data_IF_782046055503
#
_entry.id   IF_782046055503
#
_cell.length_a   1.000
_cell.length_b   1.000
_cell.length_c   1.000
_cell.angle_alpha   90.00
_cell.angle_beta   90.00
_cell.angle_gamma   90.00
#
_symmetry.space_group_name_H-M   'P 1'
#
loop_
_entity.id
_entity.type
_entity.pdbx_description
1 polymer ?
#
# COMPACT_ATOMS: atom_id res chain seq x y z
N UNK A 1 8.80 28.96 -16.84
CA UNK A 1 7.30 28.49 -17.82
C UNK A 1 6.81 28.05 -16.41
N UNK A 2 5.07 27.90 -16.82
CA UNK A 2 4.71 27.39 -14.84
C UNK A 2 5.23 25.75 -15.03
N UNK A 3 4.23 25.06 -14.15
CA UNK A 3 4.26 23.74 -13.45
C UNK A 3 3.97 22.61 -14.91
N UNK A 4 2.96 23.31 -15.25
CA UNK A 4 2.29 22.40 -16.72
C UNK A 4 3.58 22.41 -18.34
N UNK A 5 3.82 23.27 -17.90
CA UNK A 5 5.32 23.53 -19.44
C UNK A 5 6.16 22.78 -19.11
N UNK A 6 6.82 23.03 -17.64
CA UNK A 6 7.63 22.33 -17.57
C UNK A 6 7.44 20.71 -17.22
N UNK A 7 6.71 20.16 -16.91
CA UNK A 7 6.49 19.33 -17.02
C UNK A 7 6.18 18.42 -18.57
N UNK A 8 5.48 19.02 -19.13
CA UNK A 8 5.31 18.93 -20.86
C UNK A 8 6.74 18.65 -21.43
N UNK A 9 7.46 19.54 -20.88
CA UNK A 9 9.22 19.81 -21.51
C UNK A 9 9.99 18.47 -21.56
N UNK A 10 9.85 17.75 -20.12
CA UNK A 10 10.44 16.85 -19.79
C UNK A 10 9.77 15.37 -20.61
N UNK A 11 8.31 15.35 -20.90
CA UNK A 11 7.84 14.27 -21.32
C UNK A 11 9.05 14.37 -23.14
N UNK A 12 8.34 15.64 -23.64
CA UNK A 12 8.86 15.78 -24.78
C UNK A 12 10.58 15.77 -25.15
N UNK A 13 10.93 15.76 -23.98
CA UNK A 13 12.62 15.48 -24.11
C UNK A 13 13.14 13.65 -24.10
N UNK A 14 12.14 12.93 -22.85
CA UNK A 14 12.34 11.65 -23.02
C UNK A 14 11.97 11.28 -24.27
N UNK A 15 10.63 11.23 -24.46
CA UNK A 15 10.30 10.91 -25.78
C UNK A 15 10.72 11.16 -27.10
N UNK A 16 12.29 12.02 -27.66
CA UNK A 16 12.69 12.78 -28.50
C UNK A 16 13.96 11.36 -28.21
N UNK A 17 14.55 11.44 -26.85
CA UNK A 17 15.60 10.36 -26.65
C UNK A 17 15.17 8.92 -26.88
N UNK A 18 14.13 8.48 -26.19
CA UNK A 18 13.57 7.00 -26.35
C UNK A 18 13.05 6.59 -27.79
N UNK A 19 12.60 7.64 -28.80
CA UNK A 19 11.76 7.17 -30.19
C UNK A 19 13.48 6.76 -31.04
N UNK A 20 13.50 5.08 -31.14
CA UNK A 20 14.16 5.03 -31.99
C UNK A 20 13.08 3.57 -32.77
N UNK A 21 13.36 3.74 -33.98
CA UNK A 21 12.46 3.23 -35.35
C UNK A 21 12.81 1.86 -34.97
N UNK A 22 14.05 1.55 -35.00
CA UNK A 22 14.55 0.25 -35.15
C UNK A 22 14.29 -0.82 -34.11
N UNK A 23 14.16 -0.26 -32.49
CA UNK A 23 13.62 -0.61 -31.38
C UNK A 23 12.15 -1.02 -30.86
N UNK A 24 11.42 -0.61 -31.97
CA UNK A 24 9.98 -0.47 -31.68
C UNK A 24 9.24 0.19 -30.15
N UNK A 25 10.36 0.79 -29.36
CA UNK A 25 9.63 0.99 -28.54
C UNK A 25 9.25 2.82 -28.37
N UNK A 26 8.19 2.57 -27.52
CA UNK A 26 7.31 3.64 -27.71
C UNK A 26 6.95 4.10 -26.35
N UNK A 27 7.38 5.48 -26.43
CA UNK A 27 6.77 6.04 -25.05
C UNK A 27 5.01 6.80 -25.17
N UNK A 28 4.54 6.34 -23.94
CA UNK A 28 2.79 6.36 -23.43
C UNK A 28 2.87 8.01 -23.55
N UNK A 29 1.22 8.48 -24.23
CA UNK A 29 1.11 9.63 -24.17
C UNK A 29 0.48 9.99 -23.30
N UNK A 30 0.08 11.21 -23.11
CA UNK A 30 -0.58 12.08 -21.40
C UNK A 30 -2.06 11.55 -21.97
N UNK A 31 -2.90 10.74 -21.58
CA UNK A 31 -4.31 10.86 -21.11
C UNK A 31 -5.18 12.35 -21.33
N UNK A 32 -5.97 12.37 -22.27
CA UNK A 32 -6.56 13.48 -22.23
C UNK A 32 -7.82 13.78 -20.93
N UNK A 33 -7.82 14.50 -19.67
CA UNK A 33 -9.01 14.32 -18.99
C UNK A 33 -10.10 14.82 -19.31
N UNK A 34 -10.89 13.83 -19.20
CA UNK A 34 -12.57 13.71 -19.38
C UNK A 34 -13.48 14.83 -18.76
N UNK A 35 -12.98 14.52 -17.37
CA UNK A 35 -14.11 14.70 -16.06
C UNK A 35 -13.54 15.08 -15.27
N UNK A 36 -13.82 15.99 -13.90
CA UNK A 36 -12.87 15.96 -12.40
C UNK A 36 -13.84 15.55 -11.24
N UNK A 37 -14.46 14.32 -11.63
CA UNK A 37 -15.71 14.19 -10.37
C UNK A 37 -14.21 13.04 -9.34
N UNK A 38 -13.14 12.14 -10.56
CA UNK A 38 -11.92 12.06 -9.54
C UNK A 38 -11.44 12.80 -8.68
N UNK A 39 -11.18 14.37 -8.91
CA UNK A 39 -10.59 14.99 -7.93
C UNK A 39 -11.15 15.24 -7.01
N UNK A 40 -12.61 15.30 -6.79
CA UNK A 40 -13.72 15.49 -5.88
C UNK A 40 -13.88 13.88 -4.70
N UNK A 41 -13.79 13.13 -5.56
CA UNK A 41 -13.00 11.89 -4.60
C UNK A 41 -11.93 11.84 -3.60
N UNK A 42 -10.70 12.59 -4.70
CA UNK A 42 -9.42 12.52 -3.80
C UNK A 42 -9.45 13.42 -2.40
N UNK A 43 -10.57 14.26 -3.13
CA UNK A 43 -10.29 15.56 -1.57
C UNK A 43 -11.02 14.92 -0.90
N UNK A 44 -12.28 13.94 -0.85
CA UNK A 44 -13.13 13.60 0.10
C UNK A 44 -11.98 12.48 0.98
N UNK A 45 -11.30 11.78 0.27
CA UNK A 45 -10.49 11.04 0.75
C UNK A 45 -9.26 11.32 2.00
N UNK A 46 -8.65 12.54 1.14
CA UNK A 46 -7.43 13.51 1.72
C UNK A 46 -8.64 13.94 3.00
N UNK A 47 -9.69 14.63 2.72
CA UNK A 47 -10.50 15.58 4.15
C UNK A 47 -9.87 16.86 3.71
N UNK A 48 -9.15 17.30 2.36
CA UNK A 48 -8.70 18.73 2.25
C UNK A 48 -8.51 18.82 0.58
N UNK A 49 -8.60 19.77 0.21
CA UNK A 49 -8.50 20.37 -0.74
C UNK A 49 -7.43 19.68 -1.78
N UNK A 50 -7.62 19.55 -2.77
CA UNK A 50 -6.32 18.91 -4.57
C UNK A 50 -5.48 19.95 -4.15
N UNK A 51 -4.19 19.69 -4.25
CA UNK A 51 -2.78 20.62 -3.83
C UNK A 51 -3.25 21.81 -5.69
N UNK A 52 -3.39 22.68 -5.69
CA UNK A 52 -3.53 23.81 -6.69
C UNK A 52 -2.15 23.51 -8.03
N UNK A 53 -1.27 23.46 -7.49
CA UNK A 53 -0.08 22.73 -8.04
C UNK A 53 -0.46 21.59 -9.55
N UNK A 54 -0.81 20.89 -8.62
CA UNK A 54 -1.09 19.62 -9.32
C UNK A 54 -2.67 19.45 -10.21
N UNK A 55 -3.69 20.47 -9.47
CA UNK A 55 -4.91 20.36 -10.00
C UNK A 55 -5.14 20.72 -11.60
N UNK A 56 -3.94 21.74 -12.18
CA UNK A 56 -3.91 22.19 -13.36
C UNK A 56 -3.21 20.93 -14.49
N UNK A 57 -2.46 20.05 -13.72
CA UNK A 57 -2.13 19.16 -14.60
C UNK A 57 -3.42 17.80 -14.49
N UNK A 58 -3.64 17.46 -13.47
CA UNK A 58 -4.95 16.65 -13.84
C UNK A 58 -6.21 17.92 -14.58
N UNK A 59 -6.50 18.64 -14.76
CA UNK A 59 -7.28 19.46 -15.12
C UNK A 59 -6.98 18.72 -17.03
N UNK A 60 -5.85 18.72 -17.24
CA UNK A 60 -5.40 18.60 -19.09
C UNK A 60 -5.39 17.43 -18.61
N UNK A 61 -5.07 16.21 -18.18
CA UNK A 61 -4.32 15.08 -18.07
C UNK A 61 -4.72 14.08 -17.00
N UNK A 62 -5.52 12.72 -17.52
CA UNK A 62 -5.77 11.81 -16.35
C UNK A 62 -5.39 10.56 -16.65
N UNK A 63 -3.47 10.76 -16.77
CA UNK A 63 -2.95 9.60 -16.80
C UNK A 63 -2.37 9.29 -18.02
N UNK A 64 -1.94 8.09 -18.64
CA UNK A 64 -1.35 8.12 -19.72
C UNK A 64 -2.48 6.93 -20.60
N UNK A 65 -2.09 6.84 -22.03
CA UNK A 65 -3.02 6.01 -22.94
C UNK A 65 -0.92 5.75 -23.80
N UNK A 66 -1.43 4.07 -23.89
CA UNK A 66 -0.20 3.20 -24.46
C UNK A 66 -0.11 2.13 -23.89
N UNK A 67 1.09 1.14 -24.92
CA UNK A 67 1.80 0.18 -23.82
C UNK A 67 2.92 0.32 -23.78
N UNK A 68 3.64 1.27 -23.70
CA UNK A 68 5.28 1.58 -23.98
C UNK A 68 5.65 1.67 -22.63
N UNK A 69 6.96 2.79 -22.77
CA UNK A 69 7.52 3.51 -21.31
C UNK A 69 6.42 4.55 -20.69
N UNK A 70 6.51 4.68 -19.55
CA UNK A 70 5.70 5.60 -18.93
C UNK A 70 6.67 7.23 -19.41
N UNK A 71 5.79 8.24 -19.64
CA UNK A 71 6.05 9.32 -20.33
C UNK A 71 7.16 10.12 -19.63
N UNK A 72 7.60 10.14 -18.24
CA UNK A 72 8.05 11.08 -17.24
C UNK A 72 9.17 10.05 -17.04
N UNK A 73 10.20 9.93 -17.87
CA UNK A 73 11.42 8.97 -17.72
C UNK A 73 11.13 7.42 -17.42
N UNK A 74 10.44 7.05 -18.53
CA UNK A 74 9.94 5.82 -17.96
C UNK A 74 8.53 5.38 -17.12
N UNK A 75 8.94 6.59 -16.51
CA UNK A 75 7.50 6.26 -15.15
C UNK A 75 6.51 6.89 -15.63
N UNK A 76 4.92 6.49 -15.18
CA UNK A 76 4.02 7.11 -15.57
C UNK A 76 2.89 8.01 -14.83
N UNK A 77 2.28 9.32 -15.74
CA UNK A 77 1.57 10.05 -14.99
C UNK A 77 0.36 9.16 -14.05
N UNK A 78 0.21 9.06 -12.67
CA UNK A 78 -0.71 8.65 -12.04
C UNK A 78 -2.46 9.05 -12.77
N UNK A 79 -3.11 7.73 -12.97
CA UNK A 79 -4.47 8.63 -13.03
C UNK A 79 -5.11 8.51 -11.84
N UNK A 80 -5.75 9.38 -11.85
CA UNK A 80 -7.27 9.74 -11.09
C UNK A 80 -7.61 8.17 -10.09
N UNK A 81 -7.75 7.47 -11.29
CA UNK A 81 -8.22 6.03 -10.91
C UNK A 81 -7.57 5.52 -9.94
N UNK A 82 -6.26 5.52 -10.44
CA UNK A 82 -4.91 4.85 -9.59
C UNK A 82 -4.31 5.17 -8.35
N UNK A 83 -4.75 6.73 -8.24
CA UNK A 83 -4.67 7.71 -7.16
C UNK A 83 -6.12 7.27 -5.88
N UNK A 84 -6.83 7.20 -6.39
CA UNK A 84 -8.07 6.50 -5.52
C UNK A 84 -7.68 5.15 -5.08
N UNK A 85 -7.34 4.50 -5.77
CA UNK A 85 -6.99 3.03 -5.48
C UNK A 85 -6.39 3.20 -4.11
N UNK A 86 -4.83 3.51 -4.80
CA UNK A 86 -3.79 4.06 -3.79
C UNK A 86 -4.38 4.83 -2.05
N UNK A 87 -4.47 5.65 -2.30
CA UNK A 87 -5.61 6.45 -1.28
C UNK A 87 -6.47 5.42 -0.34
N UNK A 88 -7.28 4.99 -1.26
CA UNK A 88 -8.22 3.81 -0.55
C UNK A 88 -7.67 2.95 0.46
N UNK A 89 -6.35 2.15 -0.36
CA UNK A 89 -5.34 1.31 0.36
C UNK A 89 -5.06 1.57 1.41
N UNK A 90 -4.52 3.13 1.26
CA UNK A 90 -3.98 3.74 2.56
C UNK A 90 -4.76 3.92 4.12
N UNK A 91 -6.16 4.10 3.18
CA UNK A 91 -7.04 4.09 4.13
C UNK A 91 -7.34 2.75 5.19
N UNK A 92 -7.24 1.76 4.61
CA UNK A 92 -7.22 0.52 5.31
C UNK A 92 -6.17 -0.13 6.13
N UNK A 93 -5.23 0.88 5.98
CA UNK A 93 -4.12 0.59 7.25
C UNK A 93 -4.12 1.84 8.44
N UNK A 94 -5.04 2.66 8.37
CA UNK A 94 -5.46 3.47 9.42
C UNK A 94 -5.71 2.68 10.58
N UNK A 95 -5.63 2.70 11.77
CA UNK A 95 -5.98 1.87 12.76
C UNK A 95 -6.68 2.92 13.63
N UNK A 96 -7.75 2.08 14.75
CA UNK A 96 -8.41 3.83 15.33
C UNK A 96 -7.66 3.67 16.76
N UNK A 97 -7.93 4.82 17.39
CA UNK A 97 -6.70 5.42 18.60
C UNK A 97 -7.61 4.12 19.73
N UNK A 98 -8.46 3.75 19.82
CA UNK A 98 -9.04 2.90 20.46
C UNK A 98 -9.90 2.17 20.02
N UNK A 99 -9.48 1.06 19.41
CA UNK A 99 -10.34 -0.52 18.96
C UNK A 99 -11.16 -1.06 20.16
N UNK A 100 -12.14 -0.92 19.75
CA UNK A 100 -13.44 -2.13 20.29
C UNK A 100 -14.32 -3.01 19.71
N UNK A 101 -14.66 -3.79 20.48
CA UNK A 101 -15.89 -4.35 19.47
C UNK A 101 -17.38 -4.15 19.69
N UNK A 102 -17.43 -3.23 18.71
CA UNK A 102 -19.02 -2.51 19.47
C UNK A 102 -20.17 -3.75 19.25
N UNK A 103 -20.34 -4.63 18.48
CA UNK A 103 -21.39 -5.45 18.77
C UNK A 103 -20.84 -7.38 19.21
N UNK A 104 -20.76 -7.29 20.53
CA UNK A 104 -19.76 -8.27 20.92
C UNK A 104 -20.86 -9.68 20.56
N UNK A 105 -22.01 -9.90 21.19
CA UNK A 105 -23.11 -11.06 20.99
C UNK A 105 -23.17 -11.46 19.20
N UNK A 106 -22.94 -10.63 18.40
CA UNK A 106 -22.93 -10.98 16.82
C UNK A 106 -21.36 -11.01 16.68
N UNK A 107 -20.53 -10.60 16.86
CA UNK A 107 -19.23 -11.12 17.03
C UNK A 107 -19.15 -12.47 17.53
N UNK A 108 -19.71 -13.05 18.48
CA UNK A 108 -19.17 -14.23 19.59
C UNK A 108 -20.26 -15.23 18.35
N UNK A 109 -20.93 -14.56 18.04
CA UNK A 109 -21.69 -15.79 16.70
C UNK A 109 -21.06 -16.33 15.69
N UNK A 110 -20.18 -15.57 15.15
CA UNK A 110 -19.40 -15.63 14.14
C UNK A 110 -18.29 -16.37 14.63
N UNK A 111 -17.85 -16.42 15.60
CA UNK A 111 -16.55 -17.27 16.64
C UNK A 111 -16.96 -18.20 16.69
N UNK A 112 -18.24 -18.49 17.29
CA UNK A 112 -18.60 -20.11 17.70
C UNK A 112 -19.29 -20.98 16.16
N UNK A 113 -19.17 -19.94 15.49
CA UNK A 113 -19.44 -21.15 14.29
C UNK A 113 -18.36 -21.53 13.41
N UNK A 114 -17.34 -20.53 13.43
CA UNK A 114 -16.25 -20.88 12.97
C UNK A 114 -15.40 -22.11 14.00
N UNK A 115 -15.59 -21.63 15.25
CA UNK A 115 -15.07 -22.87 15.97
C UNK A 115 -15.98 -24.03 15.78
N UNK A 116 -17.47 -24.22 15.57
CA UNK A 116 -17.86 -25.40 15.58
C UNK A 116 -17.52 -26.31 14.48
N UNK A 117 -17.42 -25.59 13.29
CA UNK A 117 -16.71 -26.19 11.75
C UNK A 117 -15.55 -27.18 12.20
N UNK A 118 -14.31 -26.12 12.89
CA UNK A 118 -13.49 -26.48 13.35
C UNK A 118 -13.65 -27.63 14.45
N UNK A 119 -14.48 -27.70 15.10
CA UNK A 119 -14.01 -29.11 16.41
C UNK A 119 -14.74 -30.03 15.51
N UNK A 120 -15.90 -29.91 14.75
CA UNK A 120 -16.79 -31.15 14.11
C UNK A 120 -16.42 -31.40 12.78
N UNK A 121 -15.38 -30.57 12.03
CA UNK A 121 -14.79 -31.54 10.47
C UNK A 121 -13.45 -31.49 10.14
N UNK A 122 -12.76 -30.80 11.34
CA UNK A 122 -11.41 -30.97 10.93
C UNK A 122 -10.56 -31.77 12.40
N UNK A 123 -10.96 -31.81 13.96
CA UNK A 123 -10.11 -32.64 14.85
C UNK A 123 -10.38 -33.82 14.30
N UNK A 124 -9.41 -34.46 14.64
CA UNK A 124 -9.27 -35.99 14.08
C UNK A 124 -9.59 -36.93 15.13
N UNK A 125 -9.66 -36.77 16.45
CA UNK A 125 -10.05 -37.54 17.82
C UNK A 125 -10.67 -36.58 18.97
N UNK A 126 -11.75 -37.01 19.52
CA UNK A 126 -12.01 -35.69 20.62
C UNK A 126 -11.44 -36.00 21.95
N UNK A 127 -10.70 -37.23 22.06
CA UNK A 127 -10.28 -37.68 23.46
C UNK A 127 -8.60 -36.63 23.38
N UNK A 128 -7.68 -36.77 22.56
CA UNK A 128 -6.07 -37.01 22.27
C UNK A 128 -6.18 -35.17 21.84
N UNK A 129 -6.41 -34.49 22.76
CA UNK A 129 -6.09 -33.27 22.17
C UNK A 129 -5.76 -31.77 23.28
N UNK A 130 -5.53 -30.58 23.28
CA UNK A 130 -5.51 -29.79 24.19
C UNK A 130 -5.64 -28.54 24.18
N UNK A 131 -5.47 -27.38 22.76
CA UNK A 131 -5.49 -26.95 22.35
C UNK A 131 -5.81 -27.16 20.82
N UNK A 132 -6.87 -26.02 19.49
CA UNK A 132 -6.58 -25.74 18.62
C UNK A 132 -6.31 -24.36 18.10
N UNK A 133 -5.17 -23.90 17.63
CA UNK A 133 -5.08 -22.51 17.19
C UNK A 133 -5.29 -22.19 15.87
N UNK A 134 -6.00 -21.25 15.39
CA UNK A 134 -6.29 -20.65 14.40
C UNK A 134 -6.31 -19.07 13.53
N UNK A 135 -5.75 -18.44 12.71
CA UNK A 135 -4.89 -17.29 12.47
C UNK A 135 -6.10 -17.28 11.60
N UNK A 136 -6.89 -16.18 11.55
CA UNK A 136 -8.30 -15.65 10.66
C UNK A 136 -7.44 -14.29 9.90
N UNK A 137 -7.52 -13.75 8.74
CA UNK A 137 -7.89 -12.98 8.31
C UNK A 137 -8.37 -12.45 7.28
N UNK A 138 -8.85 -11.49 6.44
CA UNK A 138 -9.91 -11.19 5.68
C UNK A 138 -9.00 -11.65 4.17
N UNK A 139 -7.75 -11.76 4.24
CA UNK A 139 -7.15 -12.41 2.93
C UNK A 139 -6.12 -13.26 3.20
N UNK A 140 -6.41 -14.31 4.40
CA UNK A 140 -5.74 -15.60 4.31
C UNK A 140 -6.30 -16.25 5.77
N UNK A 141 -5.81 -17.48 5.60
CA UNK A 141 -5.98 -18.34 6.94
C UNK A 141 -4.95 -19.16 7.72
N UNK A 142 -4.13 -19.31 8.10
CA UNK A 142 -2.78 -19.47 8.82
C UNK A 142 -3.28 -20.68 10.45
N UNK A 143 -2.85 -22.22 9.85
CA UNK A 143 -3.27 -23.64 10.62
C UNK A 143 -4.19 -23.98 9.76
N UNK A 144 -4.62 -24.69 10.70
CA UNK A 144 -5.15 -24.91 11.93
C UNK A 144 -4.07 -25.94 12.83
N UNK A 145 -3.24 -25.41 13.19
CA UNK A 145 -2.30 -25.73 14.35
C UNK A 145 -3.23 -26.66 16.16
N UNK A 146 -3.07 -27.71 15.62
CA UNK A 146 -3.24 -28.94 16.45
C UNK A 146 -2.26 -28.96 17.48
N UNK A 147 -2.05 -28.77 18.95
CA UNK A 147 -1.61 -29.28 20.39
C UNK A 147 -2.20 -30.54 21.15
N UNK A 148 -1.83 -31.62 21.37
CA UNK A 148 -1.59 -32.56 21.67
C UNK A 148 -2.03 -32.34 22.96
N UNK A 149 -1.06 -31.91 23.71
CA UNK A 149 -0.48 -31.73 25.04
C UNK A 149 -0.84 -29.94 25.71
N UNK A 150 -0.44 -30.21 26.98
CA UNK A 150 -0.58 -28.73 27.41
C UNK A 150 1.02 -27.85 27.18
N UNK A 151 2.34 -28.89 27.07
CA UNK A 151 3.51 -28.42 26.71
C UNK A 151 4.04 -28.90 25.03
N UNK A 152 2.94 -29.42 24.55
CA UNK A 152 3.43 -29.26 22.88
C UNK A 152 4.07 -27.97 22.35
N UNK A 153 4.91 -28.20 21.85
CA UNK A 153 5.42 -26.43 21.21
C UNK A 153 5.26 -26.23 19.72
N UNK A 154 5.06 -25.17 19.30
CA UNK A 154 5.05 -24.77 17.62
C UNK A 154 5.75 -25.57 16.67
N UNK A 155 6.92 -25.94 17.14
CA UNK A 155 7.48 -27.01 16.61
C UNK A 155 7.37 -28.49 16.06
N UNK A 156 6.58 -29.06 17.29
CA UNK A 156 5.74 -30.16 17.44
C UNK A 156 4.62 -30.58 17.49
N UNK A 157 3.47 -29.45 17.30
CA UNK A 157 2.18 -29.37 16.96
C UNK A 157 1.96 -30.34 15.35
N UNK A 158 0.84 -30.63 15.55
CA UNK A 158 -0.01 -31.22 14.32
C UNK A 158 -0.46 -29.81 13.22
N UNK A 159 -1.08 -30.00 12.19
CA UNK A 159 -1.61 -29.17 11.19
C UNK A 159 -2.07 -30.08 10.59
N UNK A 160 -2.94 -30.32 10.71
CA UNK A 160 -4.92 -30.67 10.25
C UNK A 160 -4.93 -30.31 9.01
N UNK A 161 -5.60 -31.33 7.79
CA UNK A 161 -6.34 -30.44 6.83
C UNK A 161 -7.57 -30.75 6.74
N UNK A 162 -8.01 -28.83 6.37
CA UNK A 162 -9.16 -28.45 6.13
C UNK A 162 -10.20 -28.62 5.11
N UNK A 163 -11.30 -29.35 5.26
CA UNK A 163 -11.68 -29.59 3.76
C UNK A 163 -11.87 -28.76 3.21
N UNK A 164 -12.34 -28.26 1.77
CA UNK A 164 -12.09 -27.17 0.98
C UNK A 164 -13.39 -26.09 1.61
N UNK A 165 -14.49 -26.97 0.97
CA UNK A 165 -15.63 -26.14 1.67
C UNK A 165 -15.75 -25.82 3.14
N UNK A 166 -15.15 -26.38 4.06
CA UNK A 166 -14.97 -26.27 5.74
C UNK A 166 -14.09 -24.86 5.17
N UNK A 167 -13.11 -24.73 4.50
CA UNK A 167 -12.34 -23.44 4.59
C UNK A 167 -12.76 -22.60 3.84
N UNK A 168 -13.41 -22.71 2.92
CA UNK A 168 -14.30 -20.89 2.15
C UNK A 168 -15.12 -21.06 3.64
N UNK A 169 -16.09 -22.24 4.11
CA UNK A 169 -16.94 -21.42 4.93
C UNK A 169 -16.26 -20.56 5.76
N UNK A 170 -15.04 -21.02 6.78
CA UNK A 170 -14.23 -20.15 7.39
C UNK A 170 -13.89 -18.68 6.92
N UNK A 171 -13.50 -18.60 5.67
CA UNK A 171 -12.94 -17.47 5.23
C UNK A 171 -14.01 -16.39 5.27
N UNK A 172 -15.26 -17.06 4.32
CA UNK A 172 -16.68 -16.19 4.51
C UNK A 172 -16.94 -15.67 5.83
N UNK A 173 -16.88 -16.39 7.04
CA UNK A 173 -17.61 -15.90 8.18
C UNK A 173 -16.35 -15.25 8.35
N UNK A 174 -15.50 -14.93 8.42
CA UNK A 174 -14.09 -14.34 9.05
C UNK A 174 -14.12 -12.87 8.42
N UNK A 175 -14.49 -12.69 6.70
CA UNK A 175 -14.53 -11.55 6.23
C UNK A 175 -15.63 -11.15 6.39
N UNK A 176 -16.61 -11.50 6.73
CA UNK A 176 -18.40 -10.99 7.62
C UNK A 176 -17.87 -10.87 9.16
N UNK A 177 -17.06 -11.22 9.82
CA UNK A 177 -16.88 -10.81 10.94
C UNK A 177 -15.56 -9.51 11.08
N UNK A 178 -15.09 -9.34 10.39
CA UNK A 178 -14.05 -8.50 9.89
C UNK A 178 -15.00 -7.24 9.67
N UNK A 179 -15.53 -7.31 8.44
CA UNK A 179 -16.57 -5.99 7.73
C UNK A 179 -17.72 -5.96 9.27
N UNK A 180 -18.21 -6.64 9.95
CA UNK A 180 -18.93 -6.04 10.99
C UNK A 180 -17.97 -5.25 11.94
N UNK A 181 -16.65 -5.86 11.92
CA UNK A 181 -16.00 -4.76 13.13
C UNK A 181 -14.58 -3.98 12.91
N UNK A 182 -14.90 -3.44 11.21
CA UNK A 182 -13.94 -2.90 10.73
C UNK A 182 -13.81 -1.45 11.13
N UNK A 183 -15.04 -0.98 11.28
CA UNK A 183 -14.77 1.18 11.42
C UNK A 183 -14.12 1.16 13.13
N UNK A 184 -14.89 -0.01 13.88
CA UNK A 184 -14.57 0.31 15.21
C UNK A 184 -13.63 -0.48 15.93
N UNK A 185 -12.41 -1.61 15.26
CA UNK A 185 -11.51 -2.27 15.14
C UNK A 185 -10.63 -2.04 14.19
N UNK A 186 -10.99 -2.60 12.93
CA UNK A 186 -10.07 -2.49 12.45
C UNK A 186 -8.65 -3.72 12.29
N UNK A 187 -8.88 -5.07 12.92
CA UNK A 187 -7.90 -5.96 13.27
C UNK A 187 -6.89 -6.26 11.90
N UNK A 188 -6.01 -6.50 12.22
CA UNK A 188 -5.11 -7.51 10.57
C UNK A 188 -5.18 -8.54 10.64
N UNK A 189 -5.23 -9.44 11.98
CA UNK A 189 -5.36 -10.69 11.95
C UNK A 189 -6.43 -11.04 13.77
N UNK A 190 -6.51 -12.21 13.66
CA UNK A 190 -7.25 -12.54 14.82
C UNK A 190 -7.08 -13.84 14.87
N UNK A 191 -6.46 -14.06 16.27
CA UNK A 191 -6.14 -15.40 16.49
C UNK A 191 -7.08 -16.19 17.60
N UNK A 192 -7.78 -17.44 16.85
CA UNK A 192 -8.74 -17.76 17.56
C UNK A 192 -8.02 -19.10 18.52
N UNK A 193 -8.09 -19.24 19.71
CA UNK A 193 -7.73 -20.35 20.51
C UNK A 193 -9.13 -20.99 21.00
N UNK A 194 -9.25 -22.50 20.92
CA UNK A 194 -10.29 -23.27 21.01
C UNK A 194 -9.80 -24.02 22.42
N UNK A 195 -10.16 -24.39 22.93
CA UNK A 195 -9.45 -25.24 24.08
C UNK A 195 -10.45 -26.94 24.47
N UNK A 196 -10.04 -27.56 24.90
CA UNK A 196 -10.72 -28.75 25.15
C UNK A 196 -11.84 -28.86 25.61
N UNK A 197 -11.96 -28.21 27.01
CA UNK A 197 -13.14 -27.61 27.95
C UNK A 197 -14.02 -27.18 27.46
N UNK A 198 -14.21 -26.40 25.78
CA UNK A 198 -14.91 -25.62 25.42
C UNK A 198 -14.70 -24.64 25.48
N UNK A 199 -13.59 -23.72 26.08
CA UNK A 199 -13.45 -22.64 26.44
C UNK A 199 -12.40 -21.76 25.29
N UNK A 200 -12.74 -21.15 25.03
CA UNK A 200 -12.33 -20.16 23.75
C UNK A 200 -11.21 -18.36 24.19
N UNK A 201 -10.48 -18.27 23.64
CA UNK A 201 -9.45 -17.52 23.63
C UNK A 201 -9.77 -16.55 22.23
N UNK A 202 -10.02 -15.34 21.83
CA UNK A 202 -9.91 -14.12 20.56
C UNK A 202 -8.70 -13.32 21.07
N UNK A 203 -8.05 -13.06 20.47
CA UNK A 203 -6.90 -11.85 20.25
C UNK A 203 -6.93 -11.16 19.01
N UNK A 204 -7.15 -9.88 18.71
CA UNK A 204 -7.08 -9.18 17.50
C UNK A 204 -5.71 -8.45 17.45
N UNK A 205 -5.21 -8.65 16.28
CA UNK A 205 -3.79 -8.15 16.86
C UNK A 205 -3.67 -6.77 15.06
N UNK A 206 -2.72 -6.23 15.06
CA UNK A 206 -2.38 -4.98 14.05
C UNK A 206 -1.24 -5.49 13.00
N UNK A 207 -1.24 -5.69 11.98
CA UNK A 207 0.28 -5.70 11.45
C UNK A 207 0.66 -4.41 11.29
N UNK A 208 1.95 -4.24 11.97
CA UNK A 208 2.88 -3.27 11.25
C UNK A 208 3.60 -3.54 10.45
N UNK A 209 3.40 -2.65 9.02
CA UNK A 209 4.51 -2.90 7.82
C UNK A 209 5.14 -2.01 8.11
N UNK A 210 5.48 -1.13 8.85
CA UNK A 210 6.81 -0.34 9.14
C UNK A 210 7.64 -0.94 9.44
N UNK A 211 6.96 -1.43 10.98
CA UNK A 211 7.98 -1.84 11.41
C UNK A 211 8.76 -3.08 11.14
N UNK A 212 7.70 -4.22 10.32
CA UNK A 212 8.00 -5.10 9.82
C UNK A 212 8.66 -4.86 8.63
N UNK A 213 9.14 -4.14 8.01
CA UNK A 213 9.75 -3.56 6.40
C UNK A 213 11.44 -3.01 7.24
N UNK A 214 11.13 -2.64 8.62
CA UNK A 214 11.90 -1.33 8.92
C UNK A 214 11.99 -0.04 8.19
N UNK A 215 10.94 0.38 8.00
CA UNK A 215 10.88 1.47 7.02
C UNK A 215 11.54 3.11 7.53
N UNK A 216 12.32 3.18 7.18
CA UNK A 216 12.93 4.65 7.36
C UNK A 216 12.59 5.93 6.43
N UNK A 217 12.72 7.35 7.07
CA UNK A 217 12.59 8.21 6.00
C UNK A 217 13.88 9.03 6.46
N UNK A 218 14.55 9.67 4.85
CA UNK A 218 15.53 10.33 4.88
C UNK A 218 15.57 12.03 3.98
N UNK A 219 15.11 12.93 4.50
CA UNK A 219 16.62 13.08 5.46
C UNK A 219 15.52 12.48 7.11
N UNK A 220 16.01 12.27 8.36
CA UNK A 220 15.66 11.63 9.17
C UNK A 220 14.77 12.47 9.75
N UNK A 221 13.12 12.05 10.26
CA UNK A 221 12.12 12.92 10.61
C UNK A 221 11.45 13.80 9.56
N UNK A 222 11.72 14.15 8.23
CA UNK A 222 11.31 14.50 7.69
C UNK A 222 9.77 13.80 7.01
N UNK A 223 9.81 13.07 6.76
CA UNK A 223 8.83 11.91 5.99
C UNK A 223 8.52 10.70 7.20
N UNK A 224 6.86 10.69 7.18
CA UNK A 224 6.50 9.70 8.63
C UNK A 224 6.72 8.37 7.53
N UNK A 225 7.72 7.42 8.81
CA UNK A 225 7.77 6.00 8.95
C UNK A 225 6.83 5.18 8.59
N UNK A 226 6.00 5.30 7.41
CA UNK A 226 4.69 4.25 7.01
C UNK A 226 4.69 3.67 5.81
N UNK A 227 4.25 2.44 5.29
CA UNK A 227 4.30 1.43 4.48
C UNK A 227 3.47 2.67 3.23
N UNK A 228 2.65 2.98 3.73
CA UNK A 228 1.64 4.13 2.66
C UNK A 228 0.75 4.96 4.00
N UNK A 229 0.52 6.34 3.20
CA UNK A 229 0.12 7.12 4.03
C UNK A 229 -1.39 7.81 3.33
N UNK A 230 -2.44 8.04 3.77
CA UNK A 230 -3.84 8.59 3.33
C UNK A 230 -3.87 10.28 2.89
N UNK A 231 -2.33 11.03 3.38
CA UNK A 231 -1.64 11.95 2.86
C UNK A 231 -0.58 12.40 1.68
N UNK A 232 -0.27 10.90 1.07
CA UNK A 232 1.01 10.58 0.56
C UNK A 232 -0.10 10.63 -1.02
N UNK A 233 -0.09 11.81 -1.73
CA UNK A 233 -0.58 11.28 -2.83
C UNK A 233 0.33 11.31 -4.41
N UNK A 234 0.00 9.72 -4.74
CA UNK A 234 0.92 9.61 -5.92
C UNK A 234 0.97 10.20 -7.32
N UNK A 235 1.49 11.00 -7.93
CA UNK A 235 1.72 11.71 -8.79
C UNK A 235 2.55 10.82 -10.37
N UNK A 236 3.31 10.11 -10.15
CA UNK A 236 4.52 9.64 -10.85
C UNK A 236 4.10 7.78 -10.22
N UNK A 237 4.59 6.85 -11.34
CA UNK A 237 4.18 5.94 -10.81
C UNK A 237 5.30 5.07 -11.90
N UNK A 238 6.16 4.14 -11.28
CA UNK A 238 7.25 2.65 -11.87
C UNK A 238 6.08 1.80 -12.21
N UNK A 239 5.09 1.23 -12.04
CA UNK A 239 4.39 0.64 -12.44
C UNK A 239 3.89 -0.72 -11.58
N UNK A 240 4.76 -0.52 -11.02
CA UNK A 240 5.02 -1.81 -10.01
C UNK A 240 4.65 -1.98 -8.73
N UNK A 241 4.27 -0.86 -8.07
CA UNK A 241 3.58 -0.52 -6.97
C UNK A 241 4.80 0.81 -6.17
N UNK A 242 5.82 1.37 -6.70
CA UNK A 242 6.40 2.32 -6.32
C UNK A 242 6.06 3.99 -6.93
N UNK A 243 6.49 4.70 -6.11
CA UNK A 243 5.19 6.24 -6.57
C UNK A 243 6.39 7.49 -6.57
N UNK A 244 6.61 8.33 -7.22
CA UNK A 244 7.44 9.62 -6.60
C UNK A 244 5.76 10.51 -6.62
N UNK A 245 5.47 11.01 -5.28
CA UNK A 245 4.13 12.12 -5.01
C UNK A 245 4.63 13.26 -4.29
N UNK A 246 2.84 13.67 -3.72
CA UNK A 246 3.25 14.82 -2.87
C UNK A 246 3.00 14.21 -1.48
N UNK A 247 3.90 14.79 -0.74
CA UNK A 247 3.34 14.36 1.08
C UNK A 247 2.55 15.60 1.98
N UNK A 248 1.25 15.80 2.36
CA UNK A 248 0.58 16.28 2.99
C UNK A 248 0.33 16.48 4.32
N UNK A 249 1.30 15.58 5.06
CA UNK A 249 1.38 14.96 6.38
C UNK A 249 2.78 14.55 6.55
N UNK A 250 3.64 15.80 6.63
CA UNK A 250 5.16 14.98 6.71
C UNK A 250 5.22 15.38 8.20
N UNK A 251 6.26 14.41 8.73
CA UNK A 251 7.07 14.18 9.84
C UNK A 251 7.44 15.67 10.23
N UNK A 252 7.85 15.65 11.90
CA UNK A 252 8.74 17.07 12.44
C UNK A 252 9.03 17.89 11.59
N UNK A 253 10.23 17.60 10.83
CA UNK A 253 11.20 18.25 10.10
C UNK A 253 10.75 18.30 8.45
N UNK A 254 9.65 17.76 8.08
CA UNK A 254 9.58 17.84 6.55
C UNK A 254 8.62 19.05 6.60
N UNK A 255 8.37 19.31 5.35
CA UNK A 255 7.23 20.36 4.51
C UNK A 255 6.23 19.89 4.13
N UNK A 256 5.65 20.65 4.34
CA UNK A 256 4.00 20.48 3.53
C UNK A 256 3.97 20.45 2.39
N UNK A 257 3.91 19.54 1.52
CA UNK A 257 3.65 19.55 -0.26
C UNK A 257 5.13 18.95 -0.35
N UNK A 258 6.11 18.69 0.40
CA UNK A 258 7.80 17.99 0.23
C UNK A 258 6.86 16.57 -1.56
N UNK A 259 7.87 16.48 -2.24
CA UNK A 259 7.92 15.74 -3.49
C UNK A 259 8.64 14.25 -2.17
N UNK A 260 8.16 12.90 -2.29
CA UNK A 260 8.84 11.80 -1.53
C UNK A 260 8.94 10.87 -2.75
N UNK A 261 9.27 9.39 -2.62
CA UNK A 261 9.65 8.50 -2.83
C UNK A 261 8.87 8.10 -1.92
N UNK A 262 8.44 7.11 -2.27
CA UNK A 262 7.40 5.68 -1.43
C UNK A 262 6.67 4.56 -2.65
N UNK A 263 6.54 3.41 -1.59
CA UNK A 263 6.34 2.24 -2.40
C UNK A 263 6.29 1.04 -1.50
N UNK A 264 5.95 -0.19 -2.50
CA UNK A 264 5.87 -1.27 -2.30
C UNK A 264 7.24 -1.97 -1.69
N UNK A 265 8.33 -1.14 -2.66
CA UNK A 265 9.83 -1.97 -2.03
C UNK A 265 10.75 -0.79 -2.08
N UNK A 266 10.01 0.31 -1.48
CA UNK A 266 11.10 1.64 -0.93
C UNK A 266 11.40 1.31 0.79
N UNK A 267 12.01 0.60 1.61
CA UNK A 267 11.93 0.56 2.60
C UNK A 267 13.01 1.57 3.26
N UNK A 268 13.55 2.74 2.64
CA UNK A 268 13.99 3.80 2.69
C UNK A 268 13.46 5.00 1.80
N UNK A 269 12.06 5.43 2.52
CA UNK A 269 11.31 6.53 1.71
C UNK A 269 12.34 8.15 2.43
N UNK A 270 12.38 8.89 0.85
CA UNK A 270 12.83 10.33 0.62
C UNK A 270 12.09 11.49 -0.07
N UNK A 271 12.92 12.47 0.65
CA UNK A 271 12.40 13.14 -0.07
C UNK A 271 12.90 13.53 -1.49
N UNK A 272 12.53 14.29 -2.70
CA UNK A 272 13.10 14.56 -3.76
C UNK A 272 13.29 16.20 -3.79
N UNK A 273 12.41 16.51 -3.24
CA UNK A 273 12.13 18.21 -3.48
C UNK A 273 11.26 18.75 -2.18
N UNK A 274 11.06 19.98 -2.41
CA UNK A 274 10.88 20.76 -1.35
C UNK A 274 9.19 21.21 -2.09
N UNK A 275 8.93 20.91 -3.11
CA UNK A 275 7.72 21.10 -3.86
C UNK A 275 7.59 20.76 -5.19
N UNK A 276 6.47 20.59 -5.71
CA UNK A 276 6.07 20.39 -7.35
C UNK A 276 7.24 21.30 -8.27
N UNK A 277 6.86 22.35 -7.96
CA UNK A 277 7.57 22.99 -8.66
C UNK A 277 9.45 22.90 -8.79
N UNK A 278 9.79 23.07 -7.44
CA UNK A 278 10.72 22.22 -7.96
C UNK A 278 11.51 21.36 -7.54
N UNK A 279 11.08 20.43 -7.57
CA UNK A 279 10.90 18.61 -8.44
C UNK A 279 10.67 19.00 -9.94
N UNK A 280 10.24 19.66 -10.36
CA UNK A 280 9.79 20.11 -11.78
C UNK A 280 11.29 20.71 -12.78
N UNK A 281 11.85 21.89 -11.73
CA UNK A 281 12.93 22.35 -12.03
C UNK A 281 14.37 21.66 -11.66
N UNK A 282 14.55 20.61 -10.59
CA UNK A 282 15.13 19.64 -10.37
C UNK A 282 15.12 18.96 -11.59
N UNK A 283 14.28 17.77 -12.38
CA UNK A 283 14.51 17.65 -13.41
C UNK A 283 14.52 17.80 -14.81
N UNK A 284 14.26 19.04 -14.83
CA UNK A 284 14.71 19.58 -15.95
C UNK A 284 16.26 20.10 -16.30
N UNK A 285 17.03 20.65 -14.92
CA UNK A 285 18.28 20.66 -14.92
C UNK A 285 18.70 19.35 -15.03
N UNK A 286 18.00 17.91 -14.41
CA UNK A 286 18.92 16.77 -14.80
C UNK A 286 18.65 16.47 -16.17
N UNK A 287 18.22 16.44 -16.77
CA UNK A 287 17.59 15.99 -18.33
C UNK A 287 18.91 16.96 -18.97
N UNK A 288 19.23 18.40 -18.67
CA UNK A 288 20.63 19.02 -19.15
C UNK A 288 21.73 18.60 -18.79
N UNK A 289 21.88 18.14 -17.39
CA UNK A 289 23.26 17.87 -16.43
C UNK A 289 23.90 16.91 -17.07
N UNK A 290 22.71 15.79 -17.32
CA UNK A 290 23.31 14.41 -16.71
C UNK A 290 22.12 13.55 -17.58
N UNK A 291 21.66 13.71 -18.61
CA UNK A 291 20.47 13.06 -19.64
C UNK A 291 20.91 11.72 -20.29
N UNK A 292 22.42 11.79 -20.72
CA UNK A 292 23.21 10.14 -20.97
C UNK A 292 23.01 9.34 -20.08
N UNK A 293 23.37 9.90 -18.81
CA UNK A 293 23.28 8.45 -17.73
C UNK A 293 21.86 8.40 -17.64
N UNK A 294 20.88 8.95 -17.52
CA UNK A 294 19.31 8.85 -17.24
C UNK A 294 19.08 7.56 -18.50
N UNK A 295 19.27 7.80 -19.66
CA UNK A 295 19.37 7.01 -21.22
C UNK A 295 19.89 5.42 -20.58
N UNK A 296 20.89 5.67 -20.15
CA UNK A 296 21.68 4.75 -19.18
C UNK A 296 21.32 3.59 -18.51
N UNK A 297 20.50 4.52 -17.21
CA UNK A 297 20.17 3.66 -16.32
C UNK A 297 18.80 3.26 -15.75
N UNK A 298 19.33 2.58 -14.65
CA UNK A 298 18.39 1.35 -13.80
C UNK A 298 17.66 1.96 -12.74
N UNK A 299 16.24 2.53 -13.65
CA UNK A 299 15.19 2.59 -12.90
C UNK A 299 15.71 4.52 -11.60
N UNK A 300 14.32 5.31 -12.46
CA UNK A 300 14.71 6.73 -11.79
C UNK A 300 14.33 6.75 -10.21
N UNK A 301 13.95 6.05 -9.67
CA UNK A 301 13.77 6.22 -7.93
C UNK A 301 15.55 5.82 -7.60
N UNK A 302 16.00 4.88 -8.01
CA UNK A 302 17.53 4.49 -7.61
C UNK A 302 18.39 5.38 -8.40
N UNK A 303 18.36 6.26 -9.72
CA UNK A 303 19.10 7.32 -10.05
C UNK A 303 18.70 8.65 -8.96
N UNK A 304 17.97 8.74 -8.25
CA UNK A 304 17.19 9.66 -7.64
C UNK A 304 18.35 9.44 -5.96
N UNK A 305 18.33 8.32 -5.77
CA UNK A 305 18.90 7.78 -4.34
C UNK A 305 20.42 8.10 -4.60
N UNK A 306 21.06 7.89 -5.54
CA UNK A 306 22.40 8.33 -5.85
C UNK A 306 22.93 9.96 -5.79
N UNK A 307 21.56 10.47 -6.11
CA UNK A 307 21.79 11.76 -5.92
C UNK A 307 22.23 12.74 -4.76
N UNK A 308 20.90 12.14 -3.81
CA UNK A 308 20.04 12.91 -2.79
C UNK A 308 20.64 12.35 -1.55
N UNK A 309 21.16 11.04 -1.38
CA UNK A 309 21.26 10.16 -0.52
C UNK A 309 22.83 9.81 -0.67
N UNK A 310 23.88 10.30 0.89
CA UNK A 310 24.70 10.08 0.82
C UNK A 310 25.37 9.02 0.87
N UNK A 311 26.48 8.29 0.37
CA UNK A 311 26.80 7.00 0.72
C UNK A 311 26.15 5.90 0.51
N UNK A 312 24.68 6.09 -0.41
CA UNK A 312 24.05 5.17 -1.13
C UNK A 312 24.70 4.31 -2.53
#
# INVERSE_FOLDING_TARGET
>A
MDTLEKFEKIIDWFAQQMTDPALELEVNQLAPQQNLVGVNLVEELLGESFPPELLKLYQKYDGEQGTGFGAFLAHSLVSLKEMIDSLNFSKTLIKPDNPFVKYPEKSAKFILVIADKLITEVLPDPENWHKLEIELSPNSLGGPYLYSQEDTTSQNREIPDIPADTEEAIFDLTKKLYELEKEDYNWSELMLVIFKDGSKTVNRTFYDFAAQMGITSYPKGAIKPKYFHIKWLPIISDQSGNYIGIDLDPDKKGTKGQIIVFGRDEQQVFVVANSWEDFLDFNLHLIESEGDKINEEIHLHDFYKTILIPDN
#
